data_IF_525964329954
#
_entry.id   IF_525964329954
#
_cell.length_a   1.000
_cell.length_b   1.000
_cell.length_c   1.000
_cell.angle_alpha   90.00
_cell.angle_beta   90.00
_cell.angle_gamma   90.00
#
_symmetry.space_group_name_H-M   'P 1'
#
loop_
_entity.id
_entity.type
_entity.pdbx_description
1 polymer ?
#
# COMPACT_ATOMS: atom_id res chain seq x y z
N UNK A 1 0.14 8.74 -7.11
CA UNK A 1 -0.77 7.70 -6.78
C UNK A 1 -1.39 7.91 -6.19
N UNK A 2 -2.66 7.41 -6.25
CA UNK A 2 -4.24 7.56 -5.64
C UNK A 2 -4.56 6.73 -4.64
N UNK A 3 -4.39 5.88 -5.06
CA UNK A 3 -5.08 4.51 -4.33
C UNK A 3 -3.50 3.86 -4.08
N UNK A 4 -4.23 2.54 -3.20
CA UNK A 4 -3.10 1.58 -2.17
C UNK A 4 -2.76 0.77 -3.90
N UNK A 5 -3.81 0.24 -4.78
CA UNK A 5 -3.32 -0.73 -5.52
C UNK A 5 -2.61 0.25 -6.46
N UNK A 6 -2.11 1.32 -6.77
CA UNK A 6 -1.25 2.30 -7.11
C UNK A 6 0.47 1.75 -6.46
N UNK A 7 -0.26 2.23 -5.12
CA UNK A 7 1.39 1.42 -4.49
C UNK A 7 1.78 0.18 -4.83
N UNK A 8 0.71 -0.39 -4.71
CA UNK A 8 1.30 -1.64 -4.81
C UNK A 8 1.90 -1.99 -6.11
N UNK A 9 1.03 -1.65 -7.19
CA UNK A 9 1.79 -1.89 -8.44
C UNK A 9 3.20 -1.73 -9.10
N UNK A 10 3.43 0.03 -8.05
CA UNK A 10 4.54 0.29 -8.18
C UNK A 10 5.87 -0.38 -8.07
N UNK A 11 5.50 -1.52 -6.95
CA UNK A 11 6.55 -2.30 -6.80
C UNK A 11 6.75 -3.42 -7.86
N UNK A 12 6.29 -3.69 -8.79
CA UNK A 12 6.08 -4.51 -9.45
C UNK A 12 4.74 -5.44 -9.23
N UNK A 13 5.04 -7.33 -8.67
CA UNK A 13 4.34 -7.62 -8.87
C UNK A 13 4.18 -8.03 -7.48
N UNK A 14 2.85 -8.68 -6.67
CA UNK A 14 2.79 -8.90 -5.55
C UNK A 14 3.55 -10.35 -5.06
N UNK A 15 4.10 -11.12 -5.61
CA UNK A 15 5.70 -12.23 -5.08
C UNK A 15 6.57 -11.12 -4.43
N UNK A 16 6.86 -10.44 -5.54
CA UNK A 16 8.32 -9.98 -5.36
C UNK A 16 7.56 -8.79 -3.98
N UNK A 17 6.70 -8.15 -4.04
CA UNK A 17 6.39 -7.11 -2.77
C UNK A 17 6.33 -8.04 -1.66
N UNK A 18 5.91 -8.98 -1.94
CA UNK A 18 5.33 -10.26 -0.29
C UNK A 18 6.98 -10.36 0.21
N UNK A 19 7.96 -11.03 -0.68
CA UNK A 19 9.31 -11.64 0.42
C UNK A 19 10.19 -10.35 0.63
N UNK A 20 9.53 -9.04 -0.76
CA UNK A 20 10.56 -7.62 0.32
C UNK A 20 9.86 -7.25 1.57
N UNK A 21 9.02 -7.42 2.01
CA UNK A 21 8.00 -7.56 2.98
C UNK A 21 8.38 -8.44 3.63
N UNK A 22 8.83 -9.76 3.86
CA UNK A 22 8.41 -11.10 4.48
C UNK A 22 7.10 -11.15 5.07
N UNK A 23 6.06 -11.01 3.67
CA UNK A 23 4.47 -11.60 4.00
C UNK A 23 4.32 -12.53 2.74
N UNK A 24 3.62 -13.52 2.82
CA UNK A 24 3.18 -14.07 1.47
C UNK A 24 2.86 -13.42 0.50
N UNK A 25 2.65 -13.60 -0.70
CA UNK A 25 2.47 -13.12 -1.80
C UNK A 25 1.02 -13.07 -2.10
N UNK A 26 0.24 -13.87 -1.38
CA UNK A 26 -1.11 -13.85 -1.22
C UNK A 26 -1.55 -12.58 -0.71
N UNK A 27 -1.50 -12.38 0.37
CA UNK A 27 -1.60 -11.25 1.31
C UNK A 27 -1.71 -9.83 0.26
N UNK A 28 -0.13 -10.03 -0.54
CA UNK A 28 -0.65 -8.62 -1.20
C UNK A 28 -1.44 -8.58 -2.24
N UNK A 29 -1.57 -9.92 -2.71
CA UNK A 29 -2.52 -9.54 -4.27
C UNK A 29 -4.23 -9.48 -3.34
N UNK A 30 -4.26 -10.02 -1.99
CA UNK A 30 -5.24 -9.68 -1.69
C UNK A 30 -5.98 -7.69 -1.06
N UNK A 31 -4.39 -7.49 -0.36
CA UNK A 31 -4.79 -6.12 -0.31
C UNK A 31 -4.84 -5.19 -1.89
N UNK A 32 -4.18 -5.44 -2.87
CA UNK A 32 -4.41 -5.08 -4.25
C UNK A 32 -6.00 -5.48 -4.78
N UNK A 33 -6.20 -6.48 -4.37
CA UNK A 33 -7.93 -7.00 -5.30
C UNK A 33 -8.98 -5.77 -4.11
N UNK A 34 -8.46 -5.31 -2.68
CA UNK A 34 -9.00 -5.09 -1.81
C UNK A 34 -9.25 -3.85 -2.01
N UNK A 35 -7.95 -3.29 -2.78
CA UNK A 35 -7.49 -1.65 -2.99
C UNK A 35 -7.27 -1.17 -1.54
N UNK A 36 -6.48 -1.88 -0.39
CA UNK A 36 -6.58 -1.59 0.85
C UNK A 36 -4.98 -1.98 1.29
N UNK A 37 -4.54 -1.63 2.15
CA UNK A 37 -2.75 -1.81 3.34
C UNK A 37 -3.13 -1.80 4.76
N UNK A 38 -3.05 -2.77 5.33
CA UNK A 38 -3.13 -2.81 6.48
C UNK A 38 -2.01 -1.76 6.99
N UNK A 39 -2.16 -0.91 8.19
CA UNK A 39 -1.21 -0.11 8.42
C UNK A 39 -0.29 -0.34 9.03
N UNK A 40 -0.62 -1.14 9.50
CA UNK A 40 0.84 -1.78 10.32
C UNK A 40 1.82 -2.52 9.25
N UNK A 41 1.85 -2.03 8.21
CA UNK A 41 2.94 -2.76 7.27
C UNK A 41 3.01 -1.01 6.21
N UNK A 42 3.06 0.07 7.22
CA UNK A 42 3.27 1.34 5.91
C UNK A 42 4.74 1.31 5.86
N UNK A 43 5.42 1.40 7.22
CA UNK A 43 6.48 1.86 7.60
C UNK A 43 7.48 1.23 7.02
N UNK A 44 7.25 -0.08 6.92
CA UNK A 44 8.23 -1.32 6.16
C UNK A 44 7.89 -0.61 4.78
N UNK A 45 6.89 -1.12 4.15
CA UNK A 45 6.61 -0.34 2.50
C UNK A 45 7.26 1.04 2.55
N UNK A 46 7.07 2.16 3.22
CA UNK A 46 7.97 3.40 3.00
C UNK A 46 9.14 2.90 3.04
N UNK A 47 9.78 1.97 3.95
CA UNK A 47 11.24 2.05 4.10
C UNK A 47 11.65 1.28 2.84
N UNK A 48 11.34 -0.01 2.51
CA UNK A 48 10.95 -0.51 1.24
C UNK A 48 10.99 0.34 -0.14
N UNK A 49 10.02 0.66 -0.29
CA UNK A 49 10.26 1.99 -1.61
C UNK A 49 11.29 3.32 -1.62
N UNK A 50 11.95 3.63 -0.48
CA UNK A 50 12.90 4.62 -0.48
C UNK A 50 14.16 4.00 -1.12
N UNK A 51 14.23 2.68 -0.09
CA UNK A 51 15.59 1.60 -0.82
C UNK A 51 15.07 1.27 -2.50
N UNK A 52 14.03 1.41 -2.92
CA UNK A 52 13.73 1.30 -4.54
C UNK A 52 14.25 2.28 -5.47
N UNK A 53 14.52 4.13 -4.50
CA UNK A 53 14.16 5.12 -5.42
C UNK A 53 12.67 5.34 -5.22
N UNK A 54 11.76 5.22 -4.41
CA UNK A 54 10.74 5.51 -4.69
C UNK A 54 9.76 6.09 -4.01
N UNK A 55 10.61 7.18 -3.72
CA UNK A 55 10.21 8.86 -3.01
C UNK A 55 9.07 9.22 -2.75
N UNK A 56 8.49 9.22 -3.82
CA UNK A 56 6.96 9.41 -3.37
C UNK A 56 6.06 8.55 -2.69
N UNK A 57 6.06 7.64 -2.53
CA UNK A 57 5.68 6.65 -1.51
C UNK A 57 5.84 7.14 -0.02
N UNK A 58 5.46 7.73 0.90
CA UNK A 58 5.43 8.04 2.41
C UNK A 58 4.32 7.79 3.16
N UNK A 59 4.62 8.03 4.37
CA UNK A 59 3.37 8.04 5.57
C UNK A 59 2.07 8.40 4.92
N UNK A 60 2.74 9.32 4.88
CA UNK A 60 1.60 11.07 4.24
C UNK A 60 0.78 10.21 3.40
N UNK A 61 1.55 9.88 2.39
CA UNK A 61 0.67 9.48 1.20
C UNK A 61 -0.07 8.32 1.33
N UNK A 62 0.30 7.33 2.06
CA UNK A 62 -0.49 6.27 2.65
C UNK A 62 -1.74 6.87 3.15
N UNK A 63 -1.59 8.06 4.72
CA UNK A 63 -2.68 8.31 5.31
C UNK A 63 -3.58 9.07 4.57
N UNK A 64 -2.91 9.53 3.39
CA UNK A 64 -3.77 10.34 2.66
C UNK A 64 -4.74 9.48 1.55
N UNK A 65 -4.53 8.45 0.94
CA UNK A 65 -4.98 7.29 0.08
C UNK A 65 -6.20 6.82 1.30
N UNK A 66 -5.77 6.48 2.60
CA UNK A 66 -6.38 6.02 3.85
C UNK A 66 -7.66 6.96 3.77
N UNK A 67 -7.46 7.78 4.27
CA UNK A 67 -9.05 8.77 4.49
C UNK A 67 -9.58 9.28 3.69
N UNK A 68 -9.13 9.20 2.46
CA UNK A 68 -10.22 9.01 0.86
C UNK A 68 -11.00 8.17 0.86
N UNK A 69 -10.37 6.76 1.41
CA UNK A 69 -11.44 5.84 1.19
C UNK A 69 -12.35 5.76 2.51
N UNK A 70 -11.82 6.51 3.67
CA UNK A 70 -12.45 6.33 4.92
C UNK A 70 -13.43 7.63 4.95
N UNK A 71 -13.31 8.44 3.77
CA UNK A 71 -14.47 9.45 3.78
C UNK A 71 -15.62 9.22 3.18
N UNK A 72 -15.29 7.99 1.88
CA UNK A 72 -16.76 7.54 1.04
C UNK A 72 -17.14 6.53 2.04
N UNK A 73 -16.54 5.91 3.28
CA UNK A 73 -17.33 4.93 3.74
C UNK A 73 -18.03 5.26 4.99
N UNK A 74 -17.53 6.55 5.73
CA UNK A 74 -18.46 7.48 6.45
C UNK A 74 -19.72 8.21 6.10
N UNK A 75 -19.46 8.79 4.76
CA UNK A 75 -20.80 9.09 4.08
C UNK A 75 -22.05 8.63 4.53
N UNK A 76 -21.60 7.00 4.25
CA UNK A 76 -22.77 6.16 3.92
C UNK A 76 -23.34 5.50 5.21
N UNK A 77 -22.07 5.40 6.08
CA UNK A 77 -22.80 5.80 7.45
C UNK A 77 -23.79 6.36 8.01
#
# INVERSE_FOLDING_TARGET
MKTFRDVINSFGNAEQMGRDLGVPGLSVRQWRRRNSIPAQHWTRIVDLAHARGLDIISIELLATIAASSASSTARTA
#
